data_IF_232370155941
#
_entry.id   IF_232370155941
#
_cell.length_a   1.000
_cell.length_b   1.000
_cell.length_c   1.000
_cell.angle_alpha   90.00
_cell.angle_beta   90.00
_cell.angle_gamma   90.00
#
_symmetry.space_group_name_H-M   'P 1'
#
loop_
_entity.id
_entity.type
_entity.pdbx_description
1 polymer ?
#
# COMPACT_ATOMS: atom_id res chain seq x y z
N UNK A 1 8.03 -15.72 -24.02
CA UNK A 1 7.13 -15.12 -23.81
C UNK A 1 7.19 -13.42 -23.16
N UNK A 2 8.58 -12.93 -23.87
CA UNK A 2 9.45 -11.78 -23.16
C UNK A 2 10.09 -10.80 -24.68
N UNK A 3 9.40 -10.72 -25.89
CA UNK A 3 9.67 -10.03 -26.61
C UNK A 3 8.78 -8.75 -27.03
N UNK A 4 7.99 -8.42 -26.85
CA UNK A 4 6.91 -7.74 -27.08
C UNK A 4 6.89 -6.16 -26.25
N UNK A 5 7.43 -5.67 -25.43
CA UNK A 5 6.93 -4.88 -24.78
C UNK A 5 8.22 -3.48 -24.86
N UNK A 6 8.83 -3.52 -26.21
CA UNK A 6 9.57 -2.32 -26.05
C UNK A 6 9.77 -1.18 -27.26
N UNK A 7 8.44 -0.91 -27.15
CA UNK A 7 7.89 0.42 -28.16
C UNK A 7 6.95 1.12 -27.81
N UNK A 8 7.26 2.38 -26.98
CA UNK A 8 6.72 3.88 -27.05
C UNK A 8 7.26 4.70 -26.06
N UNK A 9 8.39 5.37 -26.63
CA UNK A 9 8.42 6.69 -26.06
C UNK A 9 7.91 8.05 -26.81
N UNK A 10 7.36 9.22 -26.38
CA UNK A 10 7.45 10.48 -26.46
C UNK A 10 6.36 11.18 -27.42
N UNK A 11 5.70 12.15 -26.69
CA UNK A 11 5.93 13.36 -26.80
C UNK A 11 5.08 14.48 -25.86
N UNK A 12 5.62 15.58 -26.34
CA UNK A 12 5.61 16.63 -25.02
C UNK A 12 4.14 17.42 -25.24
N UNK A 13 4.07 18.51 -24.10
CA UNK A 13 3.84 19.56 -23.83
C UNK A 13 2.72 20.53 -24.63
N UNK A 14 1.77 21.15 -23.85
CA UNK A 14 1.42 22.19 -23.99
C UNK A 14 0.63 23.26 -23.65
N UNK A 15 0.05 24.06 -23.29
CA UNK A 15 -0.89 24.84 -22.63
C UNK A 15 -1.67 25.28 -21.76
N UNK A 16 -1.48 26.83 -21.98
CA UNK A 16 -1.82 27.84 -20.66
C UNK A 16 -3.01 28.74 -20.53
N UNK A 17 -3.43 28.79 -19.41
CA UNK A 17 -4.41 30.10 -18.93
C UNK A 17 -5.60 30.46 -18.38
N UNK A 18 -5.75 31.51 -17.82
CA UNK A 18 -7.52 31.50 -17.67
C UNK A 18 -7.67 31.90 -16.12
N UNK A 19 -7.72 33.19 -16.14
CA UNK A 19 -8.64 34.01 -14.52
C UNK A 19 -10.23 34.34 -14.84
N UNK A 20 -10.62 34.46 -13.48
CA UNK A 20 -11.69 35.61 -12.79
C UNK A 20 -13.13 34.65 -13.65
N UNK A 21 -13.97 35.21 -12.55
CA UNK A 21 -13.99 36.48 -11.58
C UNK A 21 -15.02 35.56 -10.17
N UNK A 22 -15.37 36.62 -9.18
CA UNK A 22 -15.91 36.48 -7.92
C UNK A 22 -17.23 36.74 -8.26
N UNK A 23 -18.24 36.14 -7.34
CA UNK A 23 -19.64 36.53 -7.03
C UNK A 23 -19.93 36.25 -5.57
N UNK A 24 -20.31 37.02 -4.92
CA UNK A 24 -20.69 37.02 -3.20
C UNK A 24 -22.51 35.86 -3.57
N UNK A 25 -22.49 35.50 -2.03
CA UNK A 25 -24.35 34.70 -2.07
C UNK A 25 -24.21 34.12 -0.63
N UNK A 26 -25.31 34.42 0.78
CA UNK A 26 -25.16 34.28 1.57
C UNK A 26 -25.90 33.07 1.90
N UNK A 27 -26.16 32.51 3.48
CA UNK A 27 -27.13 32.23 4.14
C UNK A 27 -26.46 30.89 4.62
N UNK A 28 -26.50 30.19 5.68
CA UNK A 28 -26.93 29.09 6.69
C UNK A 28 -26.91 28.12 6.02
N UNK A 29 -25.79 26.89 6.11
CA UNK A 29 -26.41 25.43 6.39
C UNK A 29 -24.65 25.01 7.22
N UNK A 30 -25.55 24.04 8.28
CA UNK A 30 -24.81 23.27 9.52
C UNK A 30 -23.65 22.66 8.85
N UNK A 31 -22.55 23.00 8.39
CA UNK A 31 -21.06 21.84 7.88
C UNK A 31 -21.57 20.32 8.85
N UNK A 32 -22.31 19.64 8.28
CA UNK A 32 -21.68 18.38 9.25
C UNK A 32 -20.25 17.95 9.05
N UNK A 33 -18.78 18.42 9.59
CA UNK A 33 -17.95 18.35 9.43
C UNK A 33 -17.49 16.77 9.38
N UNK A 34 -17.41 16.22 7.80
CA UNK A 34 -16.66 14.79 7.21
C UNK A 34 -15.67 15.47 7.49
N UNK A 35 -15.04 14.21 7.93
CA UNK A 35 -13.76 14.02 7.92
C UNK A 35 -13.17 13.52 6.46
N UNK A 36 -11.70 13.75 6.20
CA UNK A 36 -11.34 12.87 4.88
C UNK A 36 -10.85 11.60 5.09
N UNK A 37 -11.15 10.41 4.25
CA UNK A 37 -10.83 9.13 4.27
C UNK A 37 -10.56 8.15 2.73
N UNK A 38 -10.26 7.47 3.02
CA UNK A 38 -10.29 6.78 1.52
C UNK A 38 -11.16 5.22 1.49
N UNK A 39 -11.46 5.03 0.21
CA UNK A 39 -12.01 4.18 -0.09
C UNK A 39 -11.21 2.67 -0.26
N UNK A 40 -11.47 1.82 0.73
CA UNK A 40 -10.87 0.58 1.02
C UNK A 40 -10.61 -0.32 -0.44
N UNK A 41 -11.58 -0.01 -1.30
CA UNK A 41 -11.67 -0.79 -2.34
C UNK A 41 -10.97 -0.41 -3.63
N UNK A 42 -10.55 1.26 -3.93
CA UNK A 42 -9.90 1.94 -4.87
C UNK A 42 -9.04 3.08 -4.21
N UNK A 43 -8.75 3.09 -2.86
CA UNK A 43 -8.06 4.30 -2.54
C UNK A 43 -8.21 5.37 -2.59
N UNK A 44 -8.83 6.30 -3.66
CA UNK A 44 -9.76 6.91 -3.71
C UNK A 44 -9.79 8.09 -2.66
N UNK A 45 -9.71 9.09 -2.82
CA UNK A 45 -9.94 10.05 -1.16
C UNK A 45 -11.47 10.38 -1.18
N UNK A 46 -12.11 10.03 0.10
CA UNK A 46 -13.48 10.14 0.09
C UNK A 46 -14.22 10.92 1.35
N UNK A 47 -14.89 11.57 0.98
CA UNK A 47 -15.79 12.35 2.01
C UNK A 47 -16.36 11.47 3.06
N UNK A 48 -16.19 11.60 4.67
CA UNK A 48 -16.79 10.33 4.81
C UNK A 48 -17.45 11.67 6.31
N UNK A 49 -18.45 11.17 6.02
CA UNK A 49 -19.79 11.32 7.75
C UNK A 49 -19.44 10.25 8.63
N UNK A 50 -19.86 11.22 9.78
CA UNK A 50 -19.84 10.36 10.89
C UNK A 50 -21.05 9.54 11.28
N UNK A 51 -21.45 8.20 11.10
CA UNK A 51 -22.40 7.32 11.28
C UNK A 51 -23.13 8.00 12.59
N UNK A 52 -24.03 7.17 12.65
CA UNK A 52 -25.42 7.61 13.79
C UNK A 52 -24.86 6.93 14.87
N UNK A 53 -24.85 7.35 16.03
CA UNK A 53 -24.43 6.61 17.29
C UNK A 53 -23.07 5.97 17.24
N UNK A 54 -22.09 6.20 16.84
CA UNK A 54 -21.06 6.16 16.56
C UNK A 54 -20.55 4.93 16.13
N UNK A 55 -21.47 4.42 15.24
CA UNK A 55 -21.35 3.30 14.05
C UNK A 55 -20.75 3.41 12.78
N UNK A 56 -19.10 3.80 13.27
CA UNK A 56 -18.51 3.94 11.80
C UNK A 56 -18.76 5.23 10.47
N UNK A 57 -17.50 5.19 9.73
CA UNK A 57 -18.18 6.39 8.69
C UNK A 57 -19.13 5.63 7.93
N UNK A 58 -19.72 6.74 7.03
CA UNK A 58 -20.29 6.58 6.05
C UNK A 58 -20.32 7.30 5.12
N UNK A 59 -20.25 7.16 3.74
CA UNK A 59 -19.98 7.70 2.38
C UNK A 59 -19.91 7.26 1.13
N UNK A 60 -19.56 7.81 -0.16
CA UNK A 60 -20.08 7.31 -1.13
C UNK A 60 -18.49 7.56 -2.06
N UNK A 61 -17.94 6.44 -2.77
CA UNK A 61 -16.89 6.54 -3.28
C UNK A 61 -16.78 6.99 -4.87
N UNK A 62 -16.64 8.19 -5.23
CA UNK A 62 -16.94 8.57 -6.56
C UNK A 62 -16.31 7.71 -7.68
N UNK A 63 -15.49 7.23 -7.42
CA UNK A 63 -14.93 6.17 -8.46
C UNK A 63 -14.89 4.88 -8.69
N UNK A 64 -15.40 3.78 -7.49
CA UNK A 64 -16.04 2.73 -8.33
C UNK A 64 -17.63 2.63 -7.17
N UNK A 65 -18.49 4.04 -7.11
CA UNK A 65 -19.36 3.78 -6.57
C UNK A 65 -20.02 2.96 -5.27
N UNK A 66 -19.20 2.69 -4.65
CA UNK A 66 -19.15 1.76 -3.49
C UNK A 66 -19.27 2.62 -2.31
N UNK A 67 -20.53 1.99 -1.89
CA UNK A 67 -21.40 2.34 -0.23
C UNK A 67 -20.11 1.92 0.38
N UNK A 68 -19.32 2.90 1.21
CA UNK A 68 -18.46 3.12 2.51
C UNK A 68 -19.12 2.53 3.58
N UNK A 69 -20.34 2.46 3.84
CA UNK A 69 -21.37 1.71 5.05
C UNK A 69 -21.40 0.49 4.64
N UNK A 70 -21.05 -0.28 3.45
CA UNK A 70 -21.77 -1.42 2.98
C UNK A 70 -19.83 -2.35 3.25
N UNK A 71 -18.89 -1.44 3.78
CA UNK A 71 -18.18 -2.27 3.04
C UNK A 71 -17.52 -3.05 4.94
N UNK A 72 -16.95 -4.03 5.24
CA UNK A 72 -17.00 -4.47 6.71
C UNK A 72 -15.64 -3.51 7.02
N UNK A 73 -16.85 -2.95 8.34
CA UNK A 73 -15.62 -2.57 9.27
C UNK A 73 -14.66 -3.46 9.94
N UNK A 74 -13.58 -4.00 9.31
CA UNK A 74 -12.41 -4.44 10.24
C UNK A 74 -11.55 -3.70 10.39
N UNK A 75 -10.60 -3.61 11.34
CA UNK A 75 -9.43 -3.17 11.14
C UNK A 75 -8.53 -2.87 9.80
N UNK A 76 -8.26 -2.12 9.24
CA UNK A 76 -7.96 -1.87 8.09
C UNK A 76 -6.49 -2.64 7.94
N UNK A 77 -6.54 -3.76 7.08
CA UNK A 77 -5.51 -4.33 6.99
C UNK A 77 -4.28 -3.93 5.45
N UNK A 78 -2.77 -4.17 5.65
CA UNK A 78 -1.81 -3.57 4.75
C UNK A 78 -0.86 -4.68 4.79
N UNK A 79 -0.50 -5.18 3.19
CA UNK A 79 1.17 -5.48 3.53
C UNK A 79 1.95 -4.57 3.34
N UNK A 80 3.23 -3.94 3.95
CA UNK A 80 4.42 -3.33 3.68
C UNK A 80 5.62 -4.26 2.55
N UNK A 81 6.14 -3.75 1.94
CA UNK A 81 7.46 -4.51 0.99
C UNK A 81 8.62 -3.70 1.01
N UNK A 82 9.46 -4.08 2.03
CA UNK A 82 10.61 -3.68 1.94
C UNK A 82 11.70 -3.86 1.43
N UNK A 83 12.16 -2.96 0.55
CA UNK A 83 13.03 -3.54 -0.68
C UNK A 83 14.30 -2.54 -0.63
N UNK A 84 15.53 -3.37 -0.82
CA UNK A 84 16.86 -2.65 -0.58
C UNK A 84 17.47 -2.28 -1.99
N UNK A 85 17.96 -0.91 -1.93
CA UNK A 85 18.00 -0.09 -2.46
C UNK A 85 19.81 0.02 -3.15
N UNK A 86 20.44 -0.12 -2.09
CA UNK A 86 22.07 -0.42 -2.34
C UNK A 86 22.16 -1.47 -3.62
N UNK A 87 20.98 -2.65 -3.78
CA UNK A 87 21.00 -3.62 -4.68
C UNK A 87 21.46 -2.42 -5.82
N UNK A 88 21.09 -1.66 -6.26
CA UNK A 88 20.88 -0.77 -7.58
C UNK A 88 20.03 -1.64 -8.81
N UNK A 89 18.81 -2.10 -8.20
CA UNK A 89 17.84 -3.03 -8.60
C UNK A 89 17.43 -2.10 -10.05
N UNK A 90 17.54 -2.73 -11.21
CA UNK A 90 16.81 -2.11 -11.90
C UNK A 90 15.32 -2.13 -12.01
N UNK A 91 14.23 -1.08 -12.35
CA UNK A 91 12.71 -1.22 -12.31
C UNK A 91 12.28 -2.31 -12.62
N UNK A 92 11.91 -3.38 -13.51
CA UNK A 92 12.06 -4.34 -13.66
C UNK A 92 12.15 -5.65 -12.75
N UNK A 93 13.32 -5.56 -12.41
CA UNK A 93 13.77 -6.67 -11.15
C UNK A 93 13.15 -6.52 -9.85
N UNK A 94 12.90 -5.06 -9.28
CA UNK A 94 11.91 -4.18 -8.20
C UNK A 94 10.93 -5.17 -8.44
N UNK A 95 10.32 -4.64 -9.74
CA UNK A 95 8.75 -5.18 -9.76
C UNK A 95 8.35 -6.51 -9.69
N UNK A 96 9.66 -7.64 -10.32
CA UNK A 96 9.30 -8.93 -9.89
C UNK A 96 9.98 -8.89 -8.39
N UNK A 97 10.15 -8.92 -7.72
CA UNK A 97 10.92 -8.83 -6.44
C UNK A 97 9.68 -8.68 -5.10
N UNK A 98 9.22 -7.31 -5.67
CA UNK A 98 8.13 -7.07 -4.82
C UNK A 98 6.87 -8.12 -4.96
N UNK A 99 6.44 -8.27 -6.19
CA UNK A 99 5.56 -9.35 -6.63
C UNK A 99 6.03 -10.77 -5.73
N UNK A 100 6.95 -11.25 -5.98
CA UNK A 100 7.32 -12.49 -5.07
C UNK A 100 7.08 -12.40 -3.83
N UNK A 101 7.33 -10.82 -2.86
CA UNK A 101 7.39 -10.82 -1.43
C UNK A 101 5.92 -10.67 -1.06
N UNK A 102 5.09 -10.00 -1.81
CA UNK A 102 3.54 -9.92 -1.67
C UNK A 102 3.26 -11.36 -1.31
N UNK A 103 3.53 -12.36 -1.93
CA UNK A 103 2.67 -13.60 -2.69
C UNK A 103 3.26 -14.55 -1.62
N UNK A 104 4.92 -14.85 -1.31
CA UNK A 104 5.30 -15.21 0.04
C UNK A 104 4.50 -14.76 1.27
N UNK A 105 4.52 -13.02 1.67
CA UNK A 105 4.41 -12.47 2.89
C UNK A 105 2.58 -13.00 3.09
N UNK A 106 1.97 -13.02 1.95
CA UNK A 106 0.09 -13.32 1.73
C UNK A 106 -0.05 -15.02 2.15
N UNK A 107 0.74 -15.81 1.51
CA UNK A 107 0.31 -17.14 1.90
C UNK A 107 1.10 -17.67 3.25
N UNK A 108 1.95 -17.01 3.93
CA UNK A 108 2.13 -16.85 5.27
C UNK A 108 1.12 -16.76 6.20
N UNK A 109 0.26 -15.73 5.38
CA UNK A 109 -0.52 -14.79 6.60
C UNK A 109 -2.16 -16.19 6.19
N UNK A 110 -2.35 -16.51 5.17
CA UNK A 110 -3.05 -17.30 4.68
C UNK A 110 -3.24 -18.54 5.83
N UNK A 111 -2.49 -19.07 5.84
CA UNK A 111 -1.66 -20.33 7.05
C UNK A 111 -1.76 -19.78 8.25
N UNK A 112 -1.24 -18.69 8.65
CA UNK A 112 -1.11 -18.10 10.52
C UNK A 112 -2.47 -17.70 10.76
N UNK A 113 -2.54 -16.60 10.19
CA UNK A 113 -3.80 -15.66 10.47
C UNK A 113 -4.77 -15.74 9.00
N UNK A 114 -5.42 -16.75 8.97
CA UNK A 114 -6.36 -16.51 7.81
C UNK A 114 -7.59 -15.42 7.93
N UNK A 115 -8.03 -14.84 9.31
CA UNK A 115 -8.52 -13.60 9.24
C UNK A 115 -8.30 -12.61 8.88
N UNK A 116 -7.21 -12.43 8.66
CA UNK A 116 -5.77 -11.18 8.02
C UNK A 116 -5.94 -11.09 7.12
N UNK A 117 -5.75 -12.12 6.22
CA UNK A 117 -5.61 -12.62 5.00
C UNK A 117 -7.24 -12.25 4.26
N UNK A 118 -8.21 -12.81 4.86
CA UNK A 118 -9.27 -12.36 4.23
C UNK A 118 -9.75 -10.90 4.62
N UNK A 119 -9.69 -10.44 5.38
CA UNK A 119 -9.83 -8.86 5.40
C UNK A 119 -8.84 -8.29 4.34
N UNK A 120 -7.80 -8.60 4.39
CA UNK A 120 -6.88 -7.77 2.91
C UNK A 120 -7.00 -8.05 1.71
N UNK A 121 -7.52 -9.69 1.33
CA UNK A 121 -7.69 -10.12 0.04
C UNK A 121 -8.76 -9.29 -0.91
N UNK A 122 -10.03 -8.79 -0.46
CA UNK A 122 -10.56 -7.36 -1.07
C UNK A 122 -9.85 -6.72 -1.85
N UNK A 123 -8.86 -6.12 -1.12
CA UNK A 123 -8.54 -4.20 -1.28
C UNK A 123 -6.92 -4.88 -2.13
N UNK A 124 -5.90 -5.67 -1.45
CA UNK A 124 -4.89 -5.99 -1.45
C UNK A 124 -3.71 -5.20 -0.79
N UNK A 125 -4.13 -4.00 -0.20
CA UNK A 125 -3.00 -2.84 -0.13
C UNK A 125 -2.07 -3.38 0.07
N UNK A 126 -1.06 -2.63 -0.74
CA UNK A 126 0.78 -2.95 -0.62
C UNK A 126 1.13 -1.56 -0.62
N UNK A 127 2.17 -1.65 0.92
CA UNK A 127 2.93 -0.11 0.29
C UNK A 127 4.19 -0.81 0.10
N UNK A 128 4.87 0.32 -0.94
CA UNK A 128 6.50 -0.87 -1.01
C UNK A 128 7.54 0.59 -0.66
N UNK A 129 8.43 0.20 0.51
CA UNK A 129 9.48 0.96 1.11
C UNK A 129 10.97 0.64 0.57
N UNK A 130 11.52 1.53 1.19
CA UNK A 130 13.23 1.33 0.90
C UNK A 130 13.89 0.99 1.90
N UNK A 131 14.88 0.05 1.71
CA UNK A 131 16.42 -0.18 2.77
C UNK A 131 17.24 0.05 2.22
N UNK A 132 18.19 0.86 3.15
CA UNK A 132 19.45 1.17 2.56
C UNK A 132 20.52 -0.10 2.45
N UNK A 133 19.83 -1.06 2.83
CA UNK A 133 21.38 -2.13 3.33
C UNK A 133 20.50 -3.80 3.67
N UNK A 134 21.30 -4.43 3.78
CA UNK A 134 20.83 -5.67 4.13
C UNK A 134 20.62 -5.38 6.00
N UNK A 135 21.37 -4.97 6.74
CA UNK A 135 21.40 -4.41 8.29
C UNK A 135 20.13 -3.87 8.57
N UNK A 136 19.57 -2.84 7.75
CA UNK A 136 17.95 -2.05 8.22
C UNK A 136 17.26 -3.69 7.90
N UNK A 137 16.75 -4.41 6.72
CA UNK A 137 16.39 -5.60 6.43
C UNK A 137 16.07 -6.48 7.78
N UNK A 138 17.42 -6.95 8.07
CA UNK A 138 17.68 -8.02 9.46
C UNK A 138 17.03 -7.19 10.65
N UNK A 139 16.77 -5.58 10.49
CA UNK A 139 16.58 -4.85 11.79
C UNK A 139 15.15 -5.16 11.66
N UNK A 140 14.15 -4.78 10.65
CA UNK A 140 12.80 -4.92 10.08
C UNK A 140 12.30 -6.57 10.72
N UNK A 141 12.90 -7.31 9.92
CA UNK A 141 12.83 -8.83 10.60
C UNK A 141 12.73 -9.02 11.88
N UNK A 142 13.45 -8.94 13.27
CA UNK A 142 13.60 -8.54 14.51
C UNK A 142 12.23 -7.50 15.39
N UNK A 143 11.99 -6.35 14.64
CA UNK A 143 10.77 -5.86 14.80
C UNK A 143 9.95 -6.53 14.49
N UNK A 144 9.31 -6.78 13.39
CA UNK A 144 8.26 -7.64 13.22
C UNK A 144 8.06 -8.80 13.93
N UNK A 145 9.22 -9.54 14.01
CA UNK A 145 9.42 -10.73 15.28
C UNK A 145 9.19 -10.38 16.51
N UNK A 146 9.20 -9.00 16.67
CA UNK A 146 8.85 -9.12 18.12
C UNK A 146 7.68 -8.24 18.56
N UNK A 147 7.17 -7.85 17.63
CA UNK A 147 6.10 -7.25 17.77
C UNK A 147 5.02 -8.26 17.15
N UNK A 148 5.25 -9.45 16.78
CA UNK A 148 4.13 -10.12 16.27
C UNK A 148 3.54 -10.34 15.18
N UNK A 149 4.00 -9.34 14.17
CA UNK A 149 3.79 -8.93 12.97
C UNK A 149 4.26 -10.15 12.25
N UNK A 150 3.46 -10.95 11.27
CA UNK A 150 4.22 -12.08 9.86
C UNK A 150 4.67 -11.55 9.08
N UNK A 151 6.26 -11.72 8.99
CA UNK A 151 6.68 -11.78 7.46
C UNK A 151 7.55 -12.62 6.78
N UNK A 152 7.63 -12.37 5.47
CA UNK A 152 9.16 -12.85 4.92
C UNK A 152 9.98 -12.50 4.26
N UNK A 153 11.26 -13.23 3.82
CA UNK A 153 12.08 -12.41 3.17
C UNK A 153 12.34 -13.13 1.87
N UNK A 154 12.87 -12.86 1.10
CA UNK A 154 13.22 -12.94 -0.26
C UNK A 154 14.42 -13.15 -1.12
N UNK A 155 14.91 -14.17 -1.45
CA UNK A 155 16.28 -13.90 -1.96
C UNK A 155 16.04 -13.96 -2.97
N UNK A 156 16.85 -13.55 -3.94
CA UNK A 156 17.33 -13.70 -5.63
C UNK A 156 17.76 -15.20 -5.51
N UNK A 157 17.01 -16.01 -6.65
CA UNK A 157 17.57 -17.31 -7.16
C UNK A 157 18.91 -17.27 -8.32
N UNK A 158 19.38 -16.41 -7.99
CA UNK A 158 20.48 -16.53 -9.01
C UNK A 158 20.26 -16.58 -10.81
N UNK A 159 19.16 -16.23 -10.84
CA UNK A 159 18.66 -16.43 -12.42
C UNK A 159 18.57 -14.66 -13.03
N UNK A 160 19.26 -13.73 -12.25
CA UNK A 160 20.00 -12.39 -12.58
C UNK A 160 20.89 -11.79 -11.83
N UNK A 161 21.41 -10.48 -12.38
CA UNK A 161 22.58 -9.93 -12.11
C UNK A 161 22.95 -10.10 -10.53
N UNK A 162 22.63 -11.00 -9.43
CA UNK A 162 23.30 -10.51 -8.30
C UNK A 162 23.73 -11.84 -7.93
N UNK A 163 24.35 -12.27 -6.80
CA UNK A 163 24.77 -13.47 -6.00
C UNK A 163 23.59 -14.49 -5.43
N UNK A 164 23.43 -15.65 -6.17
CA UNK A 164 22.26 -15.95 -5.61
C UNK A 164 22.70 -16.53 -4.06
N UNK A 165 20.97 -16.13 -3.45
CA UNK A 165 20.80 -16.57 -2.52
C UNK A 165 21.11 -14.57 -1.48
N UNK A 166 21.03 -13.54 -2.38
CA UNK A 166 21.16 -12.40 -1.70
C UNK A 166 19.68 -11.80 -1.59
N UNK A 167 19.68 -11.51 -0.56
CA UNK A 167 18.00 -10.84 0.15
C UNK A 167 17.83 -9.52 -0.63
N UNK A 168 16.93 -9.90 -0.98
CA UNK A 168 16.34 -8.32 -1.91
C UNK A 168 15.59 -7.12 -1.52
N UNK A 169 14.24 -8.05 -0.53
CA UNK A 169 13.13 -7.53 0.05
C UNK A 169 12.86 -8.47 1.48
N UNK A 170 11.97 -7.51 2.00
CA UNK A 170 11.12 -8.27 3.58
C UNK A 170 9.96 -8.05 3.36
N UNK A 171 8.76 -8.78 2.91
CA UNK A 171 7.50 -8.63 3.33
C UNK A 171 7.06 -8.68 5.10
N UNK A 172 6.50 -7.69 5.60
CA UNK A 172 5.88 -7.60 6.63
C UNK A 172 4.19 -7.36 6.67
N UNK A 173 3.52 -8.27 6.85
CA UNK A 173 2.18 -8.60 6.68
C UNK A 173 1.88 -9.34 5.40
N UNK A 174 0.24 -9.74 5.46
CA UNK A 174 -0.35 -8.44 5.58
C UNK A 174 -1.45 -8.82 6.91
N UNK A 175 -1.15 -7.96 7.85
CA UNK A 175 -1.47 -7.50 9.40
C UNK A 175 -2.19 -5.99 9.26
N UNK A 176 -2.70 -6.04 10.68
CA UNK A 176 -3.72 -4.57 10.45
C UNK A 176 -2.97 -3.53 10.92
N UNK A 177 -3.16 -1.91 10.06
CA UNK A 177 -2.42 -1.63 9.76
C UNK A 177 -1.32 -0.75 10.44
N UNK A 178 -1.90 -0.16 12.01
CA UNK A 178 -1.30 -0.10 13.23
C UNK A 178 0.07 -1.19 13.52
N UNK A 179 -0.17 -2.29 13.56
CA UNK A 179 0.50 -3.45 13.64
C UNK A 179 2.13 -3.52 12.63
N UNK A 180 1.66 -3.44 11.11
CA UNK A 180 2.79 -2.67 10.32
C UNK A 180 3.19 -1.73 10.38
N UNK A 181 2.85 -0.85 10.91
CA UNK A 181 3.37 0.90 11.02
C UNK A 181 4.02 0.95 12.44
N UNK A 182 3.73 0.00 13.50
CA UNK A 182 4.71 -0.07 14.26
C UNK A 182 6.30 -0.53 14.04
N UNK A 183 6.33 -1.31 12.89
CA UNK A 183 7.50 -2.08 12.37
C UNK A 183 8.40 -1.20 11.14
N UNK A 184 7.69 -0.52 9.82
CA UNK A 184 7.38 -0.03 9.27
C UNK A 184 7.58 1.07 8.85
N UNK A 185 6.59 2.03 9.85
CA UNK A 185 6.01 3.79 10.10
C UNK A 185 7.58 4.98 9.86
N UNK A 186 8.52 4.59 10.18
CA UNK A 186 10.02 5.41 9.62
C UNK A 186 10.40 5.30 8.24
N UNK A 187 9.99 4.37 7.68
CA UNK A 187 10.58 4.29 6.84
C UNK A 187 10.72 5.22 5.32
N UNK A 188 10.78 5.43 4.42
CA UNK A 188 10.37 5.94 3.25
C UNK A 188 10.08 5.13 2.38
N UNK A 189 9.07 5.79 1.43
CA UNK A 189 8.13 5.13 -0.25
C UNK A 189 9.69 4.78 -1.15
N UNK A 190 9.53 3.56 -1.95
CA UNK A 190 10.94 3.59 -2.69
C UNK A 190 10.39 4.53 -4.07
#
# INVERSE_FOLDING_TARGET
MYSLLKKRRARKAGGQGGEGPAGEGSAHDTVKQGRAGFCPKCYTDVELAHGPGGEGDTGHCPKCDTDIADLPRGTPVKQAIVVRTDLEMGKGKIAAQVGHACVMGAMRVREARPEWFEAWRPSQAKVVLRAGGLEEIEGIRRAAAEAGAPWDMVSDAGLTQLEPGTVTCIAVGPAPDELVDRVTGGLRLL
#
